data_IF_120105998280
#
_entry.id   IF_120105998280
#
_cell.length_a   1.000
_cell.length_b   1.000
_cell.length_c   1.000
_cell.angle_alpha   90.00
_cell.angle_beta   90.00
_cell.angle_gamma   90.00
#
_symmetry.space_group_name_H-M   'P 1'
#
loop_
_entity.id
_entity.type
_entity.pdbx_description
1 polymer ?
#
# COMPACT_ATOMS: atom_id res chain seq x y z
N UNK A 1 -5.77 17.68 0.38
CA UNK A 1 -7.09 16.87 0.22
C UNK A 1 -7.41 15.17 0.21
N UNK A 2 -8.10 14.62 0.57
CA UNK A 2 -8.11 13.18 0.28
C UNK A 2 -8.99 13.00 -1.06
N UNK A 3 -8.90 12.78 -2.22
CA UNK A 3 -9.34 12.64 -3.62
C UNK A 3 -9.02 11.47 -4.22
N UNK A 4 -9.60 11.14 -5.43
CA UNK A 4 -9.58 10.60 -6.74
C UNK A 4 -9.40 11.37 -8.23
N UNK A 5 -8.50 11.59 -8.61
CA UNK A 5 -8.01 13.17 -9.25
C UNK A 5 -7.75 12.31 -10.56
N UNK A 6 -7.57 12.37 -11.96
CA UNK A 6 -7.51 12.16 -13.02
C UNK A 6 -6.04 12.64 -13.51
N UNK A 7 -5.65 11.80 -14.33
CA UNK A 7 -4.09 12.17 -14.99
C UNK A 7 -3.93 11.74 -16.44
N UNK A 8 -2.96 12.30 -16.91
CA UNK A 8 -3.20 11.84 -18.73
C UNK A 8 -3.04 10.48 -18.98
N UNK A 9 -2.71 9.51 -18.07
CA UNK A 9 -2.78 7.72 -18.13
C UNK A 9 -3.66 7.10 -17.29
N UNK A 10 -4.48 8.19 -16.56
CA UNK A 10 -4.70 7.52 -15.08
C UNK A 10 -5.73 7.93 -14.50
N UNK A 11 -5.72 7.30 -12.84
CA UNK A 11 -5.90 8.23 -11.57
C UNK A 11 -4.85 8.57 -11.13
N UNK A 12 -4.58 9.34 -10.23
CA UNK A 12 -3.94 9.48 -8.74
C UNK A 12 -4.75 9.21 -7.50
N UNK A 13 -4.72 8.58 -6.37
CA UNK A 13 -5.65 8.62 -5.26
C UNK A 13 -4.83 9.49 -4.19
N UNK A 14 -4.90 10.26 -3.25
CA UNK A 14 -4.75 11.14 -2.48
C UNK A 14 -5.47 10.34 -1.46
N UNK A 15 -4.35 9.55 -0.52
CA UNK A 15 -4.80 8.99 0.70
C UNK A 15 -4.52 9.67 1.95
N UNK A 16 -4.53 9.05 3.17
CA UNK A 16 -3.50 9.43 4.51
C UNK A 16 -3.70 7.82 5.09
N UNK A 17 -2.49 7.51 5.59
CA UNK A 17 -1.72 6.15 6.12
C UNK A 17 -1.41 6.54 7.62
N UNK A 18 -1.91 6.01 8.35
CA UNK A 18 -1.49 6.05 10.05
C UNK A 18 -1.18 4.95 10.29
N UNK A 19 -0.09 4.16 11.14
CA UNK A 19 0.63 3.28 11.82
C UNK A 19 0.24 2.99 13.05
N UNK A 20 -0.94 2.01 13.10
CA UNK A 20 -1.82 1.78 14.74
C UNK A 20 -0.67 0.89 15.27
N UNK A 21 0.52 0.64 15.02
CA UNK A 21 1.48 -0.01 15.97
C UNK A 21 2.23 1.00 16.86
N UNK A 22 2.56 0.36 17.86
CA UNK A 22 3.73 0.90 18.70
C UNK A 22 4.90 1.46 18.24
N UNK A 23 5.30 1.07 17.72
CA UNK A 23 6.76 1.00 16.87
C UNK A 23 6.96 1.63 15.49
N UNK A 24 7.25 2.57 15.47
CA UNK A 24 7.73 3.47 13.87
C UNK A 24 8.23 1.89 12.83
N UNK A 25 7.99 2.20 11.78
CA UNK A 25 8.01 1.57 10.74
C UNK A 25 8.22 2.24 8.76
N UNK A 26 9.35 1.93 8.87
CA UNK A 26 10.19 2.23 7.63
C UNK A 26 10.44 1.21 6.23
N UNK A 27 10.74 2.60 5.05
CA UNK A 27 10.04 1.36 3.95
C UNK A 27 9.17 0.18 3.57
N UNK A 28 8.01 1.17 3.74
CA UNK A 28 6.75 0.24 3.70
C UNK A 28 6.85 0.07 1.54
N UNK A 29 6.75 -1.05 1.53
CA UNK A 29 6.33 -1.14 0.37
C UNK A 29 4.57 -1.68 0.07
N UNK A 30 3.83 -1.71 -1.18
CA UNK A 30 2.42 -2.23 -1.32
C UNK A 30 2.40 -2.77 -3.18
N UNK A 31 1.92 -3.82 -2.27
CA UNK A 31 1.39 -5.03 -4.13
C UNK A 31 -0.02 -4.27 -3.76
N UNK A 32 0.01 -3.95 -5.23
CA UNK A 32 -1.58 -2.92 -5.82
C UNK A 32 -1.49 -3.89 -6.90
N UNK A 33 -3.24 -3.83 -6.99
CA UNK A 33 -4.12 -4.34 -8.25
C UNK A 33 -5.32 -3.78 -8.31
N UNK A 34 -5.80 -3.13 -9.27
CA UNK A 34 -6.63 -2.40 -9.78
C UNK A 34 -6.72 -2.25 -11.09
N UNK A 35 -8.22 -1.87 -11.27
CA UNK A 35 -9.46 -2.07 -12.44
C UNK A 35 -10.24 -1.47 -12.10
N UNK A 36 -11.35 -1.83 -13.08
CA UNK A 36 -13.08 -1.85 -13.25
C UNK A 36 -13.55 -2.76 -12.12
N UNK A 37 -15.15 -2.49 -12.12
CA UNK A 37 -15.51 -3.01 -10.98
C UNK A 37 -15.46 -4.68 -11.08
N UNK A 38 -16.00 -5.10 -10.34
CA UNK A 38 -15.61 -6.86 -10.08
C UNK A 38 -16.74 -7.20 -10.19
N UNK A 39 -17.52 -7.94 -11.49
CA UNK A 39 -18.66 -8.80 -11.64
C UNK A 39 -19.23 -9.75 -10.54
N UNK A 40 -20.62 -9.45 -11.39
CA UNK A 40 -21.17 -10.39 -10.54
C UNK A 40 -21.49 -11.48 -10.38
N UNK A 41 -21.31 -11.57 -12.29
CA UNK A 41 -21.43 -13.00 -12.70
C UNK A 41 -19.87 -13.66 -13.04
N UNK A 42 -20.16 -14.62 -12.43
CA UNK A 42 -18.81 -15.58 -12.33
C UNK A 42 -18.50 -16.17 -13.32
N UNK A 43 -19.13 -16.28 -14.44
CA UNK A 43 -18.71 -16.89 -16.38
C UNK A 43 -17.66 -15.39 -16.22
N UNK A 44 -18.05 -14.03 -16.20
CA UNK A 44 -17.20 -12.85 -16.72
C UNK A 44 -16.16 -12.86 -15.51
N UNK A 45 -15.95 -13.33 -13.99
CA UNK A 45 -14.59 -13.11 -13.24
C UNK A 45 -13.23 -13.63 -13.98
N UNK A 46 -12.99 -14.20 -14.78
CA UNK A 46 -12.09 -14.87 -15.11
C UNK A 46 -11.51 -14.05 -16.40
N UNK A 47 -12.15 -13.27 -17.12
CA UNK A 47 -11.92 -12.25 -17.69
C UNK A 47 -11.56 -10.81 -17.41
N UNK A 48 -12.34 -10.20 -16.19
CA UNK A 48 -12.24 -9.58 -15.60
C UNK A 48 -11.21 -9.62 -14.60
N UNK A 49 -10.39 -11.02 -14.30
CA UNK A 49 -9.43 -11.28 -13.49
C UNK A 49 -7.93 -10.82 -14.22
N UNK A 50 -7.97 -10.95 -15.77
CA UNK A 50 -7.34 -10.88 -16.72
C UNK A 50 -6.94 -9.51 -16.94
N UNK A 51 -8.13 -8.80 -16.81
CA UNK A 51 -8.07 -6.83 -17.38
C UNK A 51 -7.58 -6.00 -16.40
N UNK A 52 -7.25 -6.73 -14.70
CA UNK A 52 -6.55 -5.85 -13.67
C UNK A 52 -5.06 -5.85 -14.03
N UNK A 53 -4.95 -3.97 -13.33
CA UNK A 53 -3.49 -3.72 -13.58
C UNK A 53 -2.80 -4.48 -12.20
N UNK A 54 -1.02 -4.60 -12.52
CA UNK A 54 -0.90 -5.10 -10.99
C UNK A 54 0.03 -4.04 -11.13
N UNK A 55 1.09 -3.79 -9.78
CA UNK A 55 2.24 -3.25 -9.34
C UNK A 55 2.87 -3.36 -7.91
N UNK A 56 4.19 -3.76 -7.93
CA UNK A 56 4.75 -3.26 -6.70
C UNK A 56 5.20 -2.07 -6.28
N UNK A 57 4.37 -1.39 -5.79
CA UNK A 57 5.12 -0.05 -5.03
C UNK A 57 6.51 0.06 -4.27
N UNK A 58 7.57 0.57 -4.56
CA UNK A 58 8.21 0.15 -3.54
C UNK A 58 8.13 1.87 -2.85
N UNK A 59 8.57 2.10 -1.52
CA UNK A 59 8.79 3.33 -1.07
C UNK A 59 9.75 3.53 0.39
N UNK A 60 9.97 4.62 0.51
CA UNK A 60 11.24 4.91 1.57
C UNK A 60 10.26 5.70 3.08
N UNK A 61 9.28 5.44 2.81
CA UNK A 61 7.93 6.13 3.62
C UNK A 61 8.24 5.79 4.86
N UNK A 62 7.95 6.00 6.04
CA UNK A 62 8.78 5.82 7.50
C UNK A 62 7.23 6.42 8.12
N UNK A 63 5.91 5.48 8.64
CA UNK A 63 5.15 6.02 9.29
C UNK A 63 5.11 5.60 10.90
N UNK A 64 5.19 7.15 12.01
CA UNK A 64 5.41 6.92 13.03
C UNK A 64 3.93 6.52 13.93
N UNK A 65 4.22 5.96 15.07
CA UNK A 65 2.73 5.45 16.05
C UNK A 65 1.71 6.79 15.84
N UNK A 66 0.67 6.20 15.25
CA UNK A 66 -0.85 7.29 15.72
C UNK A 66 -0.75 8.99 14.51
N UNK A 67 0.29 8.82 13.75
CA UNK A 67 0.66 9.65 13.07
C UNK A 67 0.00 9.57 11.82
N UNK A 68 -0.88 10.63 11.22
CA UNK A 68 -1.59 10.23 9.46
C UNK A 68 -0.19 10.85 8.74
N UNK A 69 0.04 10.37 7.61
CA UNK A 69 0.78 10.74 6.62
C UNK A 69 -0.06 10.72 5.29
N UNK A 70 0.45 11.89 4.33
CA UNK A 70 -0.79 11.81 3.01
C UNK A 70 -0.04 11.27 2.29
N UNK A 71 -0.10 10.23 1.36
CA UNK A 71 0.80 9.78 0.58
C UNK A 71 -0.67 9.61 -1.30
N UNK A 72 0.84 9.24 -2.25
CA UNK A 72 -0.44 9.72 -3.18
C UNK A 72 -0.12 8.09 -3.96
N UNK A 73 -1.29 7.39 -4.55
CA UNK A 73 -1.36 6.19 -5.01
C UNK A 73 -1.52 6.76 -6.75
N UNK A 74 -0.24 6.47 -7.52
CA UNK A 74 -0.17 6.50 -8.82
C UNK A 74 -0.80 5.30 -9.67
N UNK A 75 -1.83 5.16 -10.08
CA UNK A 75 -2.57 4.27 -11.08
C UNK A 75 -2.84 4.46 -12.28
N UNK A 76 -2.07 3.90 -13.05
CA UNK A 76 -2.25 3.55 -14.73
C UNK A 76 -3.21 3.06 -15.33
N UNK A 77 -3.77 3.49 -16.28
CA UNK A 77 -4.51 2.60 -17.29
C UNK A 77 -5.74 2.45 -16.92
N UNK A 78 -6.32 3.06 -15.68
CA UNK A 78 -7.74 3.54 -15.19
C UNK A 78 -8.39 5.23 -14.79
N UNK A 79 -9.23 5.18 -15.41
CA UNK A 79 -9.41 6.99 -15.04
C UNK A 79 -10.09 6.94 -13.90
N UNK A 80 -10.50 8.01 -13.29
CA UNK A 80 -11.51 7.49 -11.67
C UNK A 80 -12.60 7.43 -11.97
N UNK A 81 -13.48 7.71 -13.46
CA UNK A 81 -14.64 7.14 -13.46
C UNK A 81 -14.98 5.93 -13.39
N UNK A 82 -13.69 5.00 -13.94
CA UNK A 82 -13.68 3.41 -14.34
C UNK A 82 -12.78 2.63 -13.01
N UNK A 83 -13.20 3.57 -12.06
CA UNK A 83 -11.68 2.50 -10.86
C UNK A 83 -12.82 2.41 -10.02
N UNK A 84 -13.09 1.14 -10.32
CA UNK A 84 -14.00 0.39 -9.45
C UNK A 84 -13.51 -0.41 -8.61
N UNK A 85 -12.11 -0.78 -8.73
CA UNK A 85 -11.55 -2.02 -7.81
C UNK A 85 -10.39 -1.43 -7.60
N UNK A 86 -9.64 -1.61 -6.33
CA UNK A 86 -8.61 -1.61 -5.52
C UNK A 86 -8.16 -2.33 -4.43
N UNK A 87 -7.53 -3.40 -4.59
CA UNK A 87 -7.03 -4.69 -3.68
C UNK A 87 -5.21 -3.86 -3.72
N UNK A 88 -5.16 -3.38 -1.98
CA UNK A 88 -3.94 -3.02 -1.63
C UNK A 88 -3.68 -4.06 -0.57
N UNK A 89 -2.33 -4.59 -0.84
CA UNK A 89 -2.00 -5.11 0.56
C UNK A 89 -0.19 -5.18 0.72
N UNK A 90 0.10 -4.94 2.04
CA UNK A 90 1.86 -4.52 2.23
C UNK A 90 2.34 -5.42 1.80
N UNK A 91 3.61 -4.48 1.09
CA UNK A 91 4.61 -5.80 0.62
C UNK A 91 5.72 -5.64 2.07
N UNK A 92 5.91 -7.05 3.00
CA UNK A 92 6.66 -7.05 3.89
C UNK A 92 8.29 -7.68 3.43
N UNK A 93 8.79 -7.16 2.50
CA UNK A 93 9.92 -7.63 1.92
C UNK A 93 11.04 -6.69 2.84
N UNK A 94 10.96 -5.46 2.70
CA UNK A 94 11.92 -4.99 3.13
C UNK A 94 11.43 -3.62 4.26
N UNK A 95 10.38 -4.11 4.95
CA UNK A 95 9.96 -3.29 6.50
C UNK A 95 11.20 -2.75 7.32
N UNK A 96 11.09 -2.24 7.96
CA UNK A 96 11.75 -2.27 9.28
C UNK A 96 11.14 -1.60 10.14
N UNK A 97 11.90 -1.55 11.41
CA UNK A 97 10.85 -1.57 12.71
C UNK A 97 11.89 -1.05 13.30
N UNK A 98 11.81 0.56 13.73
CA UNK A 98 13.10 1.56 14.17
C UNK A 98 13.49 1.32 15.53
N UNK A 99 12.70 0.38 16.35
CA UNK A 99 12.77 0.42 17.92
C UNK A 99 13.41 -1.47 17.86
N UNK A 100 13.32 -2.44 17.08
CA UNK A 100 13.85 -3.42 17.79
C UNK A 100 15.67 -3.59 18.24
N UNK A 101 16.16 -3.68 18.91
CA UNK A 101 17.25 -4.19 19.31
C UNK A 101 18.08 -5.14 18.18
N UNK A 102 18.78 -5.29 17.54
CA UNK A 102 19.29 -6.57 17.11
C UNK A 102 18.98 -7.48 17.99
N UNK A 103 19.11 -8.35 17.69
CA UNK A 103 19.21 -10.21 18.31
C UNK A 103 19.94 -10.11 18.98
N UNK A 104 21.13 -10.08 18.89
CA UNK A 104 22.56 -10.12 19.60
C UNK A 104 22.45 -8.58 20.91
N UNK A 105 22.09 -8.02 20.41
CA UNK A 105 21.86 -6.63 21.33
C UNK A 105 20.71 -6.78 23.24
N UNK A 106 19.91 -8.01 22.69
CA UNK A 106 18.91 -8.52 23.71
C UNK A 106 19.73 -9.89 24.46
N UNK A 107 20.58 -10.50 24.47
CA UNK A 107 21.26 -10.96 24.88
C UNK A 107 22.18 -10.42 25.94
N UNK A 108 23.05 -9.10 25.66
CA UNK A 108 23.81 -8.32 26.50
C UNK A 108 23.15 -8.05 27.72
N UNK A 109 22.29 -7.46 27.64
CA UNK A 109 21.09 -7.10 28.60
C UNK A 109 20.54 -8.05 29.83
N UNK A 110 20.59 -9.19 29.58
CA UNK A 110 20.33 -10.27 30.54
C UNK A 110 20.90 -10.95 31.31
N UNK A 111 22.64 -10.86 31.17
CA UNK A 111 23.19 -11.00 32.74
C UNK A 111 23.79 -9.32 33.38
N UNK A 112 22.72 -9.19 34.29
CA UNK A 112 22.98 -8.59 35.35
C UNK A 112 22.02 -9.17 36.51
#
# INVERSE_FOLDING_TARGET
MLSIDATENGSVIHISLVNLLSTPISNIGFNATWGGEKPVDAKEFARWQQLLFNTSMKSTLKLLPGQWQDINLTLKGVSPNNLGYLKLAINMENIQFDNLPSAENRQKRSKK
#
